data_IF_460905661939
#
_entry.id   IF_460905661939
#
_cell.length_a   1.000
_cell.length_b   1.000
_cell.length_c   1.000
_cell.angle_alpha   90.00
_cell.angle_beta   90.00
_cell.angle_gamma   90.00
#
_symmetry.space_group_name_H-M   'P 1'
#
loop_
_entity.id
_entity.type
_entity.pdbx_description
1 polymer ?
#
# COMPACT_ATOMS: atom_id res chain seq x y z
N UNK A 1 40.11 -6.05 1.27
CA UNK A 1 38.91 -6.21 1.40
C UNK A 1 37.88 -4.76 2.36
N UNK A 2 37.21 -4.71 1.27
CA UNK A 2 36.69 -2.90 1.93
C UNK A 2 35.73 -2.88 2.93
N UNK A 3 35.87 -2.60 3.83
CA UNK A 3 35.16 -2.13 5.03
C UNK A 3 34.21 -0.91 4.41
N UNK A 4 33.05 -1.08 3.79
CA UNK A 4 31.98 0.09 3.48
C UNK A 4 31.28 0.72 5.19
N UNK A 5 32.16 1.81 5.28
CA UNK A 5 31.67 2.32 6.67
C UNK A 5 29.99 2.13 6.42
N UNK A 6 29.54 1.89 7.82
CA UNK A 6 27.79 2.02 7.81
C UNK A 6 27.74 3.87 7.40
N UNK A 7 27.24 4.43 6.92
CA UNK A 7 26.65 5.68 6.76
C UNK A 7 25.32 5.56 7.38
N UNK A 8 25.03 6.56 8.38
CA UNK A 8 24.21 7.31 8.77
C UNK A 8 23.37 7.85 8.20
N UNK A 9 21.95 7.38 7.60
CA UNK A 9 21.48 8.02 7.12
C UNK A 9 20.66 8.88 7.31
N UNK A 10 21.42 10.01 6.78
CA UNK A 10 21.05 11.83 7.04
C UNK A 10 19.91 11.39 6.19
N UNK A 11 19.08 12.51 5.90
CA UNK A 11 17.36 13.49 5.46
C UNK A 11 18.64 13.76 4.00
N UNK A 12 19.33 13.13 3.35
CA UNK A 12 19.94 13.37 2.18
C UNK A 12 19.83 12.29 1.27
N UNK A 13 19.31 10.90 1.53
CA UNK A 13 19.33 9.93 1.05
C UNK A 13 17.79 9.42 0.48
N UNK A 14 17.21 10.58 0.29
CA UNK A 14 15.92 10.40 0.46
C UNK A 14 15.25 9.83 -0.87
N UNK A 15 14.47 8.85 -0.21
CA UNK A 15 13.68 7.32 -1.56
C UNK A 15 14.31 6.18 -2.28
N UNK A 16 15.65 6.09 -1.62
CA UNK A 16 16.32 5.08 -3.00
C UNK A 16 15.72 3.62 -1.77
N UNK A 17 14.91 3.03 -2.26
CA UNK A 17 14.58 1.80 -2.15
C UNK A 17 16.08 0.45 -1.73
N UNK A 18 16.24 -0.34 -1.02
CA UNK A 18 17.63 -0.77 -1.18
C UNK A 18 17.07 -2.07 -1.95
N UNK A 19 17.96 -2.21 -3.17
CA UNK A 19 18.28 -3.43 -4.09
C UNK A 19 18.86 -4.33 -3.65
N UNK A 20 19.02 -5.24 -3.17
CA UNK A 20 19.53 -6.79 -2.53
C UNK A 20 19.88 -7.61 -3.21
N UNK A 21 20.87 -8.56 -3.01
CA UNK A 21 20.24 -10.24 -3.16
C UNK A 21 20.79 -11.01 -1.75
N UNK A 22 21.18 -9.96 -0.71
CA UNK A 22 21.78 -10.86 0.45
C UNK A 22 20.57 -12.13 1.18
N UNK A 23 21.38 -13.04 1.57
CA UNK A 23 20.48 -14.76 1.48
C UNK A 23 20.02 -14.26 3.13
N UNK A 24 20.54 -13.25 3.60
CA UNK A 24 19.39 -12.45 4.91
C UNK A 24 17.88 -12.42 4.51
N UNK A 25 17.74 -11.92 3.07
CA UNK A 25 16.10 -10.91 2.27
C UNK A 25 15.41 -11.84 1.85
N UNK A 26 14.08 -12.13 2.42
CA UNK A 26 13.48 -12.97 1.54
C UNK A 26 13.16 -12.92 0.29
N UNK A 27 13.24 -14.00 -0.88
CA UNK A 27 13.42 -13.78 -2.16
C UNK A 27 12.50 -13.29 -2.68
N UNK A 28 11.02 -13.02 -1.76
CA UNK A 28 10.43 -11.86 -2.34
C UNK A 28 10.44 -10.46 -2.48
N UNK A 29 11.10 -9.89 -1.59
CA UNK A 29 11.95 -8.92 -1.43
C UNK A 29 13.09 -8.15 -1.95
N UNK A 30 13.80 -9.36 -3.06
CA UNK A 30 14.60 -8.92 -4.29
C UNK A 30 14.18 -7.98 -5.65
N UNK A 31 14.23 -6.76 -5.23
CA UNK A 31 14.05 -5.82 -6.03
C UNK A 31 14.73 -5.87 -7.21
N UNK A 32 14.44 -5.28 -8.50
CA UNK A 32 14.66 -5.18 -9.23
C UNK A 32 14.49 -3.28 -9.64
N UNK A 33 13.60 -2.97 -9.47
CA UNK A 33 13.18 -1.55 -9.46
C UNK A 33 12.08 -0.97 -8.78
N UNK A 34 11.87 0.12 -8.60
CA UNK A 34 10.88 0.85 -8.25
C UNK A 34 9.24 1.10 -8.75
N UNK A 35 8.43 1.17 -8.42
CA UNK A 35 7.25 1.39 -8.64
C UNK A 35 6.85 3.16 -7.69
N UNK A 36 6.47 3.79 -8.34
CA UNK A 36 6.08 5.35 -7.65
C UNK A 36 4.32 4.95 -7.97
N UNK A 37 3.40 4.82 -7.02
CA UNK A 37 2.10 5.10 -7.17
C UNK A 37 1.33 6.25 -6.26
N UNK A 38 1.28 7.04 -7.21
CA UNK A 38 0.16 8.42 -6.77
C UNK A 38 -0.87 7.87 -6.01
N UNK A 39 -1.22 9.00 -4.71
CA UNK A 39 -2.36 8.70 -4.32
C UNK A 39 -3.45 10.16 -4.72
N UNK A 40 -4.48 10.02 -5.07
CA UNK A 40 -5.01 10.98 -5.02
C UNK A 40 -6.70 11.14 -4.72
N UNK A 41 -7.07 12.55 -4.66
CA UNK A 41 -8.79 12.98 -4.17
C UNK A 41 -8.95 12.93 -5.45
N UNK A 42 -10.25 12.75 -5.87
CA UNK A 42 -11.06 13.44 -7.28
C UNK A 42 -12.81 14.19 -6.59
N UNK A 43 -12.78 14.86 -7.26
CA UNK A 43 -13.98 15.81 -6.71
C UNK A 43 -14.95 15.07 -6.84
N UNK A 44 -15.88 15.30 -5.81
CA UNK A 44 -17.49 14.64 -6.03
C UNK A 44 -17.25 13.44 -5.55
N UNK A 45 -15.96 12.55 -5.68
CA UNK A 45 -15.79 11.24 -5.16
C UNK A 45 -15.24 11.05 -3.69
N UNK A 46 -15.82 9.79 -3.06
CA UNK A 46 -15.68 9.90 -1.46
C UNK A 46 -13.70 9.05 -1.63
N UNK A 47 -13.34 9.25 -0.93
CA UNK A 47 -12.10 8.68 -0.46
C UNK A 47 -10.83 9.07 -2.03
N UNK A 48 -9.76 7.69 -1.47
CA UNK A 48 -8.26 8.05 -1.83
C UNK A 48 -8.26 6.93 -3.25
N UNK A 49 -7.85 7.43 -4.45
CA UNK A 49 -7.60 6.82 -5.73
C UNK A 49 -5.84 6.37 -5.29
N UNK A 50 -5.45 5.03 -5.68
CA UNK A 50 -4.18 4.71 -5.93
C UNK A 50 -3.90 4.35 -7.57
N UNK A 51 -2.45 4.97 -7.98
CA UNK A 51 -2.70 5.42 -9.01
C UNK A 51 -0.91 4.08 -9.49
N UNK A 52 -1.32 3.29 -10.96
CA UNK A 52 -0.34 2.38 -10.73
C UNK A 52 0.88 2.50 -10.93
N UNK A 53 1.01 3.95 -11.55
CA UNK A 53 2.34 4.81 -12.04
C UNK A 53 1.79 6.47 -11.91
N UNK A 54 2.91 7.22 -11.85
CA UNK A 54 2.76 8.41 -12.42
C UNK A 54 2.20 8.87 -13.57
N UNK A 55 2.60 7.95 -14.97
CA UNK A 55 1.60 7.85 -16.37
C UNK A 55 0.48 7.79 -16.63
N UNK A 56 0.17 6.64 -15.33
CA UNK A 56 -1.18 6.47 -15.46
C UNK A 56 -1.99 7.78 -14.67
N UNK A 57 -1.68 7.69 -13.66
CA UNK A 57 -2.02 9.23 -12.89
C UNK A 57 -2.46 10.56 -14.07
N UNK A 58 -0.86 10.76 -14.53
CA UNK A 58 -1.40 12.31 -15.21
C UNK A 58 -2.22 11.70 -16.88
N UNK A 59 -2.18 10.60 -17.02
CA UNK A 59 -3.17 9.96 -18.12
C UNK A 59 -4.64 10.39 -17.45
N UNK A 60 -4.96 9.88 -16.44
CA UNK A 60 -6.22 10.00 -15.70
C UNK A 60 -6.60 11.53 -15.45
N UNK A 61 -5.56 12.40 -15.47
CA UNK A 61 -5.72 14.03 -14.99
C UNK A 61 -5.76 14.23 -15.97
N UNK A 62 -5.38 14.10 -17.73
CA UNK A 62 -5.51 14.69 -18.89
C UNK A 62 -7.18 13.81 -19.51
N UNK A 63 -7.29 12.75 -18.82
CA UNK A 63 -8.74 12.74 -20.05
C UNK A 63 -10.11 13.09 -18.94
N UNK A 64 -9.58 13.28 -17.89
CA UNK A 64 -10.83 13.48 -16.68
C UNK A 64 -11.28 11.34 -16.50
N UNK A 65 -10.96 10.75 -16.74
CA UNK A 65 -11.42 9.35 -16.78
C UNK A 65 -12.30 9.42 -17.93
N UNK A 66 -12.18 10.23 -18.93
CA UNK A 66 -13.61 10.24 -20.22
C UNK A 66 -12.54 9.27 -20.84
N UNK A 67 -11.90 7.97 -20.64
CA UNK A 67 -11.25 7.24 -22.04
C UNK A 67 -12.78 6.25 -23.04
N UNK A 68 -12.40 7.05 -24.35
CA UNK A 68 -12.88 6.42 -25.37
C UNK A 68 -12.49 5.42 -25.78
N UNK A 69 -10.89 4.90 -25.35
CA UNK A 69 -10.14 3.77 -25.62
C UNK A 69 -9.55 3.44 -24.75
N UNK A 70 -9.92 2.07 -24.29
CA UNK A 70 -9.04 1.11 -23.32
C UNK A 70 -7.66 0.98 -23.35
N UNK A 71 -6.72 1.51 -22.98
CA UNK A 71 -5.21 0.79 -23.34
C UNK A 71 -5.00 -0.52 -22.94
N UNK A 72 -4.53 -1.61 -23.27
CA UNK A 72 -4.56 -3.25 -23.03
C UNK A 72 -3.75 -3.07 -21.51
N UNK A 73 -2.73 -2.70 -21.66
CA UNK A 73 -1.94 -2.27 -19.63
C UNK A 73 -2.72 -1.55 -18.77
N UNK A 74 -3.54 -0.98 -19.71
CA UNK A 74 -4.39 -0.44 -18.16
C UNK A 74 -3.99 0.80 -17.90
N UNK A 75 -3.27 1.72 -18.57
CA UNK A 75 -2.87 3.23 -18.13
C UNK A 75 -4.05 4.14 -18.43
N UNK A 76 -3.62 5.15 -17.53
CA UNK A 76 -4.75 5.95 -17.18
C UNK A 76 -6.14 5.14 -16.38
N UNK A 77 -5.88 4.05 -15.68
CA UNK A 77 -6.88 3.22 -14.52
C UNK A 77 -6.00 3.54 -13.17
N UNK A 78 -6.83 3.85 -12.03
CA UNK A 78 -6.25 3.78 -11.00
C UNK A 78 -6.20 2.24 -10.71
N UNK A 79 -5.28 1.79 -9.76
CA UNK A 79 -5.03 0.47 -9.17
C UNK A 79 -6.18 0.10 -8.13
N UNK A 80 -6.34 1.19 -7.57
CA UNK A 80 -7.66 0.78 -6.35
C UNK A 80 -8.20 1.87 -6.04
N UNK A 81 -8.84 1.67 -5.27
CA UNK A 81 -10.03 3.07 -4.48
C UNK A 81 -10.64 2.79 -3.41
N UNK A 82 -9.59 3.00 -2.36
CA UNK A 82 -9.51 2.72 -0.70
C UNK A 82 -11.05 3.34 -0.41
N UNK A 83 -12.01 3.11 0.04
CA UNK A 83 -13.34 3.80 0.93
C UNK A 83 -13.70 3.51 2.10
N UNK A 84 -13.73 4.46 3.38
CA UNK A 84 -14.13 4.53 4.40
C UNK A 84 -15.91 4.34 4.63
N UNK A 85 -16.05 3.15 5.36
CA UNK A 85 -17.36 2.62 5.73
C UNK A 85 -17.89 2.90 6.85
N UNK A 86 -19.32 3.93 6.90
CA UNK A 86 -20.12 4.30 7.93
C UNK A 86 -21.10 3.59 8.63
N UNK A 87 -20.95 2.35 8.31
CA UNK A 87 -21.83 1.26 8.77
C UNK A 87 -21.92 0.96 10.26
N UNK A 88 -21.91 2.24 11.33
CA UNK A 88 -21.79 2.11 12.48
C UNK A 88 -22.36 1.21 13.49
N UNK A 89 -23.75 0.55 12.89
CA UNK A 89 -24.55 -0.30 13.46
C UNK A 89 -23.63 -1.82 13.61
N UNK A 90 -23.55 -1.87 12.10
CA UNK A 90 -22.27 -3.32 11.43
C UNK A 90 -21.26 -3.23 12.09
N UNK A 91 -20.46 -2.32 12.20
CA UNK A 91 -19.11 -2.29 12.69
C UNK A 91 -19.18 -2.86 14.56
N UNK A 92 -19.82 -2.22 15.02
CA UNK A 92 -20.27 -2.77 16.70
C UNK A 92 -20.34 -4.15 16.41
N UNK A 93 -21.29 -4.75 15.64
CA UNK A 93 -21.55 -6.27 15.89
C UNK A 93 -20.51 -7.08 15.03
N UNK A 94 -19.23 -6.33 14.70
CA UNK A 94 -18.38 -7.18 13.88
C UNK A 94 -18.82 -7.44 12.79
N UNK A 95 -19.80 -7.17 12.27
CA UNK A 95 -20.37 -7.68 10.75
C UNK A 95 -20.07 -6.66 9.45
N UNK A 96 -19.57 -5.12 9.82
CA UNK A 96 -18.84 -4.69 8.18
C UNK A 96 -17.62 -4.19 8.08
N UNK A 97 -16.75 -4.13 8.00
CA UNK A 97 -15.64 -3.80 7.45
C UNK A 97 -15.63 -1.87 7.79
N UNK A 98 -14.79 -1.52 8.08
CA UNK A 98 -14.29 -0.50 8.52
C UNK A 98 -13.19 0.85 7.26
N UNK A 99 -13.19 -0.39 6.45
CA UNK A 99 -12.50 -0.31 4.78
C UNK A 99 -12.46 -1.01 3.75
N UNK A 100 -12.75 -0.30 2.84
CA UNK A 100 -13.49 -1.40 1.51
C UNK A 100 -12.20 -0.49 0.75
N UNK A 101 -11.39 -1.69 -0.30
CA UNK A 101 -10.75 -1.21 -0.72
C UNK A 101 -11.18 -2.15 -2.63
N UNK A 102 -11.51 -1.23 -3.61
CA UNK A 102 -11.94 -1.83 -4.70
C UNK A 102 -11.16 -1.51 -5.47
N UNK A 103 -11.08 -2.95 -6.54
CA UNK A 103 -9.64 -2.83 -7.51
C UNK A 103 -10.12 -2.56 -9.21
N UNK A 104 -9.79 -2.03 -9.74
CA UNK A 104 -10.05 -2.37 -10.91
C UNK A 104 -9.39 -3.17 -11.86
N UNK A 105 -10.31 -3.95 -12.80
CA UNK A 105 -9.95 -5.55 -13.47
C UNK A 105 -10.19 -4.76 -14.83
N UNK A 106 -9.13 -4.76 -15.62
CA UNK A 106 -9.24 -4.75 -17.28
C UNK A 106 -9.75 -6.39 -17.60
N UNK A 107 -10.64 -6.85 -18.08
CA UNK A 107 -10.95 -8.00 -19.31
C UNK A 107 -11.32 -7.61 -20.83
N UNK A 108 -11.11 -8.37 -21.33
CA UNK A 108 -11.60 -8.45 -23.19
C UNK A 108 -13.19 -8.65 -22.90
N UNK A 109 -13.45 -7.79 -23.98
CA UNK A 109 -14.69 -7.39 -24.08
C UNK A 109 -15.93 -9.37 -24.52
N UNK A 110 -15.02 -10.01 -25.24
CA UNK A 110 -15.38 -11.06 -25.66
C UNK A 110 -15.54 -12.21 -24.54
N UNK A 111 -14.26 -12.10 -23.33
CA UNK A 111 -13.98 -12.97 -22.22
C UNK A 111 -15.84 -12.99 -21.31
N UNK A 112 -15.54 -14.21 -20.76
CA UNK A 112 -16.94 -13.95 -20.20
C UNK A 112 -16.95 -13.51 -18.46
N UNK A 113 -17.63 -12.56 -18.21
CA UNK A 113 -17.04 -12.29 -17.18
C UNK A 113 -16.42 -12.67 -15.42
N UNK A 114 -15.59 -12.30 -15.37
CA UNK A 114 -14.51 -12.82 -14.45
C UNK A 114 -14.85 -13.06 -12.95
N UNK A 115 -16.11 -12.20 -12.80
CA UNK A 115 -16.72 -11.58 -11.31
C UNK A 115 -18.23 -11.46 -11.37
N UNK A 116 -19.04 -12.74 -10.81
CA UNK A 116 -20.36 -12.45 -10.60
C UNK A 116 -20.82 -10.70 -9.81
N UNK A 117 -20.27 -10.49 -9.28
CA UNK A 117 -20.46 -9.09 -8.23
C UNK A 117 -19.75 -8.05 -9.14
N UNK A 118 -19.14 -7.31 -10.36
CA UNK A 118 -19.10 -6.41 -10.55
C UNK A 118 -19.38 -5.23 -11.12
N UNK A 119 -19.12 -4.09 -11.04
CA UNK A 119 -19.81 -2.27 -11.66
C UNK A 119 -18.97 -2.18 -12.63
N UNK A 120 -19.24 -2.13 -13.78
CA UNK A 120 -18.38 -1.72 -15.00
C UNK A 120 -18.66 0.05 -15.19
N UNK A 121 -17.54 -0.06 -15.41
CA UNK A 121 -17.53 1.34 -15.44
C UNK A 121 -17.38 2.09 -17.03
N UNK A 122 -16.61 1.24 -17.83
CA UNK A 122 -16.91 1.54 -19.31
C UNK A 122 -16.15 0.34 -20.12
N UNK A 123 -16.90 0.23 -21.32
CA UNK A 123 -16.48 -0.98 -22.52
C UNK A 123 -16.68 -0.18 -23.59
N UNK A 124 -15.58 -0.69 -24.38
CA UNK A 124 -15.22 -0.72 -25.82
C UNK A 124 -15.30 -1.96 -26.09
N UNK A 125 -14.97 -1.96 -27.71
CA UNK A 125 -14.80 -3.51 -28.75
C UNK A 125 -13.77 -4.01 -28.06
N UNK A 126 -13.25 -3.74 -27.41
CA UNK A 126 -11.61 -4.82 -26.98
C UNK A 126 -11.61 -5.22 -25.86
N UNK A 127 -12.10 -4.16 -24.77
CA UNK A 127 -11.95 -4.00 -23.41
C UNK A 127 -13.63 -4.07 -22.65
N UNK A 128 -13.65 -4.44 -21.70
CA UNK A 128 -14.93 -4.20 -20.32
C UNK A 128 -14.01 -3.42 -19.19
N UNK A 129 -13.34 -2.78 -18.86
CA UNK A 129 -13.50 -1.82 -17.46
C UNK A 129 -14.26 -2.11 -16.01
N UNK A 130 -13.81 -2.94 -15.55
CA UNK A 130 -14.49 -3.29 -14.32
C UNK A 130 -13.94 -2.88 -13.13
N UNK A 131 -15.06 -2.18 -11.85
CA UNK A 131 -14.68 -2.12 -10.76
C UNK A 131 -15.16 -3.34 -9.50
N UNK A 132 -14.25 -3.84 -8.67
CA UNK A 132 -14.33 -5.41 -7.71
C UNK A 132 -14.31 -4.96 -6.56
N UNK A 133 -15.06 -5.60 -5.83
CA UNK A 133 -14.27 -5.43 -3.99
C UNK A 133 -12.80 -6.11 -3.91
N UNK A 134 -11.61 -5.63 -3.53
CA UNK A 134 -10.87 -6.55 -3.42
C UNK A 134 -10.29 -6.67 -2.31
N UNK A 135 -10.33 -5.92 -1.13
CA UNK A 135 -10.13 -6.08 0.29
C UNK A 135 -11.21 -5.13 0.84
N UNK A 136 -10.78 -5.86 2.10
CA UNK A 136 -12.22 -5.76 3.24
C UNK A 136 -11.10 -5.04 4.13
N UNK A 137 -10.96 -4.25 5.16
CA UNK A 137 -10.08 -3.86 6.09
C UNK A 137 -10.85 -3.76 7.36
N UNK A 138 -10.55 -4.76 8.57
CA UNK A 138 -11.34 -4.25 9.42
C UNK A 138 -10.71 -3.99 11.32
N UNK A 139 -11.01 -3.05 11.76
CA UNK A 139 -10.32 -1.81 12.33
C UNK A 139 -10.72 -2.79 14.26
N UNK A 140 -9.96 -3.56 15.45
CA UNK A 140 -10.38 -3.80 16.26
C UNK A 140 -9.61 -2.87 17.25
N UNK A 141 -10.03 -1.78 18.38
CA UNK A 141 -9.40 -0.82 18.84
C UNK A 141 -9.50 -1.74 20.34
N UNK A 142 -8.19 -1.97 20.78
CA UNK A 142 -7.62 -1.88 22.52
C UNK A 142 -7.83 -0.60 23.03
N UNK A 143 -6.93 -1.03 24.26
CA UNK A 143 -6.60 0.23 25.12
C UNK A 143 -4.94 0.74 24.72
N UNK A 144 -4.35 -0.17 24.50
CA UNK A 144 -3.08 -0.02 24.22
C UNK A 144 -2.97 0.00 22.34
N UNK A 145 -3.63 -0.54 21.56
CA UNK A 145 -3.53 -0.85 20.05
C UNK A 145 -4.55 -0.59 19.29
N UNK A 146 -4.28 -0.32 18.15
CA UNK A 146 -5.59 -0.49 16.77
C UNK A 146 -5.15 -1.49 16.02
N UNK A 147 -5.73 -2.47 15.92
CA UNK A 147 -5.44 -3.71 14.82
C UNK A 147 -5.95 -3.31 13.71
N UNK A 148 -5.31 -3.65 12.46
CA UNK A 148 -6.50 -3.77 11.17
C UNK A 148 -5.83 -4.97 10.56
N UNK A 149 -7.32 -5.64 10.27
CA UNK A 149 -7.12 -7.36 9.59
C UNK A 149 -7.68 -6.92 7.86
N UNK A 150 -6.75 -7.28 7.35
CA UNK A 150 -7.39 -7.48 5.93
C UNK A 150 -7.47 -8.77 5.46
N UNK A 151 -8.62 -8.53 4.62
CA UNK A 151 -9.36 -9.52 4.30
C UNK A 151 -9.75 -9.84 2.49
N UNK A 152 -9.34 -10.69 2.49
CA UNK A 152 -9.18 -10.79 0.49
C UNK A 152 -10.24 -11.57 -0.06
N UNK A 153 -11.82 -11.41 -0.17
CA UNK A 153 -12.90 -12.30 -0.48
C UNK A 153 -12.85 -12.63 -1.92
N UNK A 154 -12.07 -12.47 -2.97
CA UNK A 154 -11.62 -13.11 -4.16
C UNK A 154 -10.58 -13.84 -4.20
N UNK A 155 -9.62 -14.37 -2.79
CA UNK A 155 -8.23 -14.96 -3.30
C UNK A 155 -8.62 -16.60 -2.93
N UNK A 156 -8.15 -17.75 -3.61
CA UNK A 156 -8.70 -19.10 -3.52
C UNK A 156 -7.84 -19.43 -2.20
N UNK A 157 -6.56 -18.79 -1.79
CA UNK A 157 -6.05 -19.00 -0.52
C UNK A 157 -5.97 -18.06 0.53
N UNK A 158 -6.11 -18.61 1.68
CA UNK A 158 -6.04 -17.37 3.03
C UNK A 158 -5.12 -16.55 2.74
N UNK A 159 -4.32 -15.61 2.64
CA UNK A 159 -3.54 -14.90 3.09
C UNK A 159 -3.27 -14.74 4.85
N UNK A 160 -2.74 -15.96 5.42
CA UNK A 160 -2.48 -15.71 6.97
C UNK A 160 -1.94 -14.62 7.48
N UNK A 161 -2.67 -14.51 8.40
CA UNK A 161 -2.01 -13.50 9.44
C UNK A 161 -1.90 -12.03 8.72
N UNK A 162 -2.21 -11.46 7.86
CA UNK A 162 -2.57 -9.62 7.37
C UNK A 162 -2.66 -9.08 8.34
N UNK A 163 -2.15 -8.73 8.73
CA UNK A 163 -2.57 -7.49 10.11
C UNK A 163 -1.69 -6.35 10.28
N UNK A 164 -1.90 -5.32 10.65
CA UNK A 164 -1.48 -3.87 10.51
C UNK A 164 -1.93 -3.45 12.00
N UNK A 165 -0.80 -2.93 12.79
CA UNK A 165 -1.17 -2.84 14.17
C UNK A 165 -0.25 -1.54 14.13
N UNK A 166 -1.14 -0.54 14.81
CA UNK A 166 -0.86 0.64 15.30
C UNK A 166 -1.07 0.70 16.92
N UNK A 167 0.18 1.63 17.64
CA UNK A 167 0.39 1.51 18.79
C UNK A 167 -0.22 3.42 19.09
N UNK A 168 -1.19 3.14 20.65
CA UNK A 168 -1.71 4.33 20.63
C UNK A 168 -0.66 4.85 21.34
N UNK A 169 -0.96 6.15 20.87
CA UNK A 169 -0.18 7.66 20.96
C UNK A 169 1.34 7.47 19.88
N UNK A 170 1.64 6.48 19.17
CA UNK A 170 2.74 6.60 17.89
C UNK A 170 1.75 6.67 16.99
N UNK A 171 2.72 6.56 15.95
CA UNK A 171 2.36 7.31 14.25
C UNK A 171 2.67 5.92 14.17
N UNK A 172 3.41 5.49 13.97
CA UNK A 172 4.21 3.92 13.67
C UNK A 172 3.33 2.56 13.72
N UNK A 173 3.80 2.09 12.21
CA UNK A 173 2.69 0.59 12.14
C UNK A 173 3.60 -0.36 11.79
N UNK A 174 3.25 -1.37 12.40
CA UNK A 174 3.71 -2.76 12.54
C UNK A 174 3.15 -3.58 11.69
N UNK A 175 3.53 -4.20 11.02
CA UNK A 175 2.91 -5.21 10.02
C UNK A 175 3.25 -6.82 10.02
N UNK A 176 2.31 -7.54 9.43
CA UNK A 176 2.50 -8.94 9.71
C UNK A 176 1.62 -9.24 8.21
N UNK A 177 3.19 -9.91 7.23
CA UNK A 177 2.55 -10.27 6.02
C UNK A 177 3.40 -11.28 5.64
N UNK A 178 2.20 -12.73 5.48
CA UNK A 178 2.75 -14.14 4.92
C UNK A 178 4.02 -14.34 6.16
N UNK A 179 4.04 -14.47 7.10
CA UNK A 179 5.01 -14.31 8.56
C UNK A 179 6.16 -13.33 7.81
N UNK A 180 6.34 -12.59 7.30
CA UNK A 180 7.61 -11.33 7.21
C UNK A 180 7.05 -9.92 8.31
N UNK A 181 8.02 -9.39 8.65
CA UNK A 181 7.25 -8.21 9.42
C UNK A 181 7.87 -7.32 9.14
N UNK A 182 7.26 -5.96 9.04
CA UNK A 182 7.44 -4.85 8.59
C UNK A 182 7.06 -3.78 9.32
N UNK A 183 7.47 -2.54 9.23
CA UNK A 183 7.11 -1.37 10.43
C UNK A 183 7.15 0.14 9.24
N UNK A 184 6.15 0.47 9.02
CA UNK A 184 5.73 1.59 8.34
C UNK A 184 6.75 2.73 9.59
N UNK A 185 7.70 3.53 9.55
CA UNK A 185 8.24 4.35 10.80
C UNK A 185 7.77 5.73 10.21
N UNK A 186 7.65 6.96 11.24
CA UNK A 186 7.90 8.10 10.91
C UNK A 186 8.09 8.74 11.97
N UNK A 187 9.37 9.97 11.80
CA UNK A 187 9.35 11.01 12.11
C UNK A 187 8.45 11.82 13.14
N UNK A 188 8.17 12.24 14.30
CA UNK A 188 7.13 12.83 14.98
C UNK A 188 6.67 13.88 14.10
N UNK A 189 7.65 15.27 13.45
CA UNK A 189 6.63 16.57 12.75
C UNK A 189 7.08 15.93 11.09
N UNK A 190 7.22 14.93 10.74
CA UNK A 190 7.28 13.79 9.04
C UNK A 190 5.98 13.58 8.90
N UNK A 191 5.86 13.76 7.28
CA UNK A 191 4.45 13.08 6.83
C UNK A 191 5.58 12.16 5.73
N UNK A 192 7.06 12.06 6.53
CA UNK A 192 7.58 10.59 5.17
C UNK A 192 7.62 9.28 6.03
N UNK A 193 6.71 8.45 5.82
CA UNK A 193 7.07 6.93 5.95
C UNK A 193 8.12 5.86 5.33
N UNK A 194 8.47 5.76 5.98
CA UNK A 194 9.53 4.46 5.98
C UNK A 194 9.05 2.81 5.80
N UNK A 195 9.17 2.31 5.22
CA UNK A 195 8.37 0.64 5.39
C UNK A 195 10.05 -0.15 5.61
N UNK A 196 10.30 -1.12 6.48
CA UNK A 196 11.43 -1.57 6.44
C UNK A 196 10.75 -2.65 6.64
N UNK A 197 12.00 -3.81 6.44
CA UNK A 197 11.60 -5.34 6.63
C UNK A 197 12.42 -5.79 8.11
N UNK A 198 12.15 -6.29 8.94
CA UNK A 198 11.88 -6.34 10.59
C UNK A 198 12.64 -8.41 10.17
N UNK A 199 13.77 -8.23 10.52
CA UNK A 199 14.66 -9.41 10.37
C UNK A 199 14.38 -9.78 11.92
N UNK A 200 13.33 -9.97 12.40
CA UNK A 200 13.06 -10.48 13.96
C UNK A 200 13.16 -12.30 13.65
N UNK A 201 14.15 -13.10 13.76
CA UNK A 201 13.92 -14.48 14.58
C UNK A 201 13.30 -14.01 15.53
N UNK A 202 12.08 -14.72 16.27
CA UNK A 202 11.28 -14.66 16.92
C UNK A 202 11.67 -14.80 18.50
N UNK A 203 12.30 -14.37 19.79
CA UNK A 203 13.55 -14.59 20.64
C UNK A 203 13.02 -16.16 21.02
N UNK A 204 14.14 -17.01 21.25
CA UNK A 204 13.95 -18.45 22.26
C UNK A 204 13.14 -18.08 23.20
N UNK A 205 12.21 -18.89 23.34
CA UNK A 205 11.54 -18.45 24.63
C UNK A 205 12.66 -18.87 26.37
N UNK A 206 13.87 -19.11 25.89
CA UNK A 206 15.07 -19.39 27.02
C UNK A 206 15.98 -18.08 26.83
N UNK A 207 15.69 -17.44 26.42
CA UNK A 207 16.82 -15.73 26.38
C UNK A 207 16.48 -15.03 27.52
N UNK A 208 17.60 -14.28 28.28
CA UNK A 208 17.60 -14.07 29.51
C UNK A 208 17.25 -12.42 28.82
N UNK A 209 16.92 -11.37 30.06
CA UNK A 209 16.91 -10.43 29.48
C UNK A 209 18.06 -9.32 28.72
N UNK A 210 19.13 -9.89 29.69
CA UNK A 210 20.24 -8.94 28.52
C UNK A 210 20.81 -9.17 27.52
N UNK A 211 20.12 -11.05 26.95
CA UNK A 211 20.28 -11.41 25.79
C UNK A 211 19.25 -10.53 24.80
N UNK A 212 17.81 -10.57 24.89
CA UNK A 212 17.17 -9.69 24.65
C UNK A 212 17.18 -8.13 24.17
N UNK A 213 18.25 -7.79 25.12
CA UNK A 213 18.65 -6.49 25.15
C UNK A 213 20.05 -6.40 24.28
N UNK A 214 20.58 -7.53 24.13
CA UNK A 214 21.67 -7.23 23.27
C UNK A 214 21.72 -7.57 21.74
N UNK A 215 20.15 -8.37 21.62
CA UNK A 215 20.00 -8.57 20.11
C UNK A 215 18.64 -7.66 19.99
N UNK A 216 18.11 -6.49 20.53
CA UNK A 216 17.52 -5.55 20.58
C UNK A 216 18.96 -4.35 19.79
N UNK A 217 20.21 -4.63 20.26
CA UNK A 217 21.42 -3.78 19.76
C UNK A 217 21.91 -4.31 18.40
N UNK A 218 22.01 -5.20 18.06
CA UNK A 218 22.53 -6.36 16.56
C UNK A 218 21.65 -5.37 15.55
N UNK A 219 22.22 -4.42 15.02
CA UNK A 219 21.63 -3.70 13.59
C UNK A 219 21.03 -4.47 13.02
N UNK A 220 19.80 -4.85 12.91
CA UNK A 220 19.21 -4.99 11.76
C UNK A 220 19.30 -4.48 10.31
N UNK A 221 19.63 -4.72 9.44
CA UNK A 221 19.76 -4.01 8.22
C UNK A 221 18.66 -3.35 8.51
N UNK A 222 18.77 -1.82 8.10
CA UNK A 222 17.19 -0.96 7.99
C UNK A 222 17.21 -1.36 6.23
N UNK A 223 16.50 -2.33 5.69
CA UNK A 223 16.38 -2.98 4.65
C UNK A 223 14.54 -1.72 4.01
N UNK A 224 14.84 -0.56 3.93
CA UNK A 224 13.66 -0.33 3.48
C UNK A 224 13.55 -0.47 2.14
N UNK A 225 12.26 -0.95 2.06
CA UNK A 225 11.43 -1.60 0.75
C UNK A 225 10.39 -0.16 0.09
N UNK A 226 10.04 0.51 0.78
CA UNK A 226 9.14 1.59 0.51
C UNK A 226 9.22 2.73 1.30
N UNK A 227 8.32 3.56 0.47
CA UNK A 227 8.30 4.82 1.18
C UNK A 227 6.69 5.79 0.98
N UNK A 228 6.09 6.16 2.08
CA UNK A 228 5.14 6.94 1.86
C UNK A 228 5.49 8.20 1.99
N UNK A 229 4.95 9.08 0.81
CA UNK A 229 5.33 10.55 1.35
C UNK A 229 4.32 11.46 0.99
N UNK A 230 3.66 12.89 1.69
CA UNK A 230 2.76 13.40 1.30
C UNK A 230 3.35 14.41 0.21
N UNK A 231 2.66 14.75 -0.56
CA UNK A 231 2.83 15.38 -2.01
C UNK A 231 1.80 16.84 -1.71
N UNK A 232 2.55 18.02 -1.07
CA UNK A 232 2.02 19.78 -1.28
C UNK A 232 1.61 20.27 -2.68
N UNK A 233 1.80 19.58 -3.44
CA UNK A 233 2.28 20.23 -5.07
C UNK A 233 0.93 20.75 -5.94
N UNK A 234 -0.34 20.23 -5.25
CA UNK A 234 -1.50 20.55 -5.73
C UNK A 234 -2.76 21.08 -4.88
N UNK A 235 -2.33 22.04 -4.42
CA UNK A 235 -3.18 22.81 -3.42
C UNK A 235 -4.51 23.52 -3.99
N UNK A 236 -4.40 23.96 -5.22
CA UNK A 236 -5.33 24.45 -6.08
C UNK A 236 -6.50 23.99 -6.70
N UNK A 237 -7.93 24.33 -6.61
CA UNK A 237 -9.40 23.40 -7.27
C UNK A 237 -8.89 22.88 -8.02
N UNK A 238 -8.22 21.88 -8.27
CA UNK A 238 -8.28 21.13 -9.98
C UNK A 238 -9.55 19.91 -9.28
N UNK A 239 -10.17 19.24 -10.67
CA UNK A 239 -10.74 17.94 -10.45
C UNK A 239 -10.28 16.58 -9.66
N UNK A 240 -8.66 16.97 -9.97
CA UNK A 240 -7.94 15.77 -9.25
C UNK A 240 -6.70 16.28 -8.56
N UNK A 241 -6.99 15.87 -7.14
CA UNK A 241 -5.82 16.54 -6.40
C UNK A 241 -5.23 15.32 -5.95
N UNK A 242 -3.52 15.27 -6.25
CA UNK A 242 -2.21 14.74 -5.56
C UNK A 242 -2.43 14.79 -3.97
N UNK A 243 -2.41 13.40 -3.41
CA UNK A 243 -2.61 14.04 -2.27
C UNK A 243 -0.92 13.18 -1.33
N UNK A 244 -0.03 12.43 -2.17
CA UNK A 244 0.77 11.47 -1.81
C UNK A 244 1.25 10.75 -2.49
N UNK A 245 2.65 10.18 -2.46
CA UNK A 245 3.10 9.42 -3.00
C UNK A 245 3.61 8.15 -2.27
N UNK A 246 3.29 6.69 -3.01
CA UNK A 246 3.37 5.88 -2.29
C UNK A 246 5.11 5.09 -3.61
N UNK A 247 6.26 4.84 -2.77
CA UNK A 247 6.99 4.62 -3.51
C UNK A 247 7.37 3.04 -3.27
N UNK A 248 7.38 2.05 -3.75
CA UNK A 248 7.38 0.19 -3.35
C UNK A 248 8.55 -0.28 -4.40
N UNK A 249 9.87 -1.11 -3.81
CA UNK A 249 10.27 -2.33 -4.14
C UNK A 249 9.54 -3.03 -4.63
N UNK A 250 9.96 -3.28 -6.46
CA UNK A 250 9.76 -4.75 -6.87
C UNK A 250 9.87 -5.78 -7.94
N UNK A 251 9.82 -6.70 -8.20
CA UNK A 251 10.11 -7.38 -8.91
C UNK A 251 9.22 -7.20 -10.24
N UNK A 252 9.95 -6.71 -10.98
CA UNK A 252 8.93 -6.50 -12.21
C UNK A 252 9.36 -6.15 -13.67
N UNK A 253 8.76 -6.58 -14.67
CA UNK A 253 9.42 -5.92 -16.21
C UNK A 253 9.40 -3.80 -16.25
N UNK A 254 10.16 -3.64 -17.07
CA UNK A 254 10.76 -2.17 -16.74
C UNK A 254 9.36 -1.51 -17.36
N UNK A 255 8.65 -1.63 -18.67
CA UNK A 255 7.60 -0.81 -19.33
C UNK A 255 6.03 -1.20 -18.92
N UNK A 256 6.25 -1.64 -17.49
CA UNK A 256 4.73 -1.95 -17.49
C UNK A 256 4.33 -0.97 -16.32
N UNK A 257 3.16 -0.10 -16.89
CA UNK A 257 2.53 1.06 -15.90
C UNK A 257 1.24 1.27 -15.78
N UNK A 258 0.41 0.26 -16.35
CA UNK A 258 -0.92 -0.19 -16.16
C UNK A 258 -0.78 -1.04 -15.24
N UNK A 259 -2.71 -1.35 -15.04
CA UNK A 259 -2.87 -2.15 -13.68
C UNK A 259 -2.93 -3.76 -14.05
N UNK A 260 -2.34 -4.07 -15.41
CA UNK A 260 -2.18 -5.68 -15.17
C UNK A 260 -0.93 -6.06 -14.95
N UNK A 261 0.14 -5.18 -14.83
CA UNK A 261 1.55 -5.31 -14.36
C UNK A 261 2.02 -5.53 -13.02
N UNK A 262 1.00 -4.74 -12.17
CA UNK A 262 1.89 -4.77 -10.67
C UNK A 262 1.73 -6.29 -9.78
N UNK A 263 2.51 -6.43 -9.36
CA UNK A 263 3.07 -7.55 -8.67
C UNK A 263 2.23 -7.54 -8.00
N UNK A 264 1.72 -9.10 -7.07
CA UNK A 264 0.88 -9.22 -6.22
C UNK A 264 1.36 -8.66 -4.74
N UNK A 265 2.79 -8.59 -4.26
CA UNK A 265 3.47 -8.14 -3.37
C UNK A 265 3.09 -6.39 -2.94
N UNK A 266 3.33 -5.94 -4.59
CA UNK A 266 3.20 -4.72 -4.53
C UNK A 266 1.89 -4.38 -4.51
N UNK A 267 0.69 -5.21 -5.28
CA UNK A 267 -0.51 -4.48 -4.39
C UNK A 267 -1.28 -4.90 -3.02
N UNK A 268 -0.52 -5.90 -2.41
CA UNK A 268 -0.25 -6.14 -1.07
C UNK A 268 0.37 -4.80 0.04
N UNK A 269 1.02 -4.11 -0.22
CA UNK A 269 1.76 -3.00 0.17
C UNK A 269 1.23 -1.62 -0.44
N UNK A 270 0.57 -1.56 -1.80
CA UNK A 270 -0.53 -0.74 -2.08
C UNK A 270 -1.84 -0.57 -1.23
N UNK A 271 -2.20 -1.70 -0.80
CA UNK A 271 -3.01 -1.45 0.69
C UNK A 271 -2.79 -0.94 1.66
N UNK A 272 -1.66 -1.10 2.13
CA UNK A 272 -0.76 -0.46 3.58
C UNK A 272 -1.07 0.83 3.03
N UNK A 273 -0.17 1.33 2.19
CA UNK A 273 -0.16 3.02 2.05
C UNK A 273 -1.45 3.64 1.50
N UNK A 274 -2.18 2.85 1.21
CA UNK A 274 -4.02 3.20 0.75
C UNK A 274 -4.68 3.88 2.57
N UNK A 275 -4.34 2.91 3.49
CA UNK A 275 -4.69 2.41 4.58
C UNK A 275 -3.84 3.70 5.05
N UNK A 276 -2.45 3.55 4.74
CA UNK A 276 -1.76 5.18 5.69
C UNK A 276 -2.15 6.59 5.25
N UNK A 277 -2.55 6.44 4.01
CA UNK A 277 -3.36 8.21 3.66
C UNK A 277 -4.43 8.08 4.37
N UNK A 278 -5.27 6.84 4.86
CA UNK A 278 -6.42 7.17 5.24
C UNK A 278 -6.38 7.72 6.18
N UNK A 279 -5.41 7.12 7.25
CA UNK A 279 -5.24 7.23 8.70
C UNK A 279 -4.83 8.90 9.09
N UNK A 280 -3.83 9.27 8.54
CA UNK A 280 -3.28 10.38 8.32
C UNK A 280 -4.16 11.28 8.35
N UNK A 281 -5.34 11.43 6.94
CA UNK A 281 -5.97 12.20 6.39
C UNK A 281 -7.45 11.98 7.95
N UNK A 282 -7.55 11.31 8.97
CA UNK A 282 -8.71 11.27 9.68
C UNK A 282 -7.95 11.65 11.15
N UNK A 283 -6.24 11.84 10.96
CA UNK A 283 -5.84 12.30 12.44
C UNK A 283 -6.16 14.08 12.29
N UNK A 284 -5.48 14.25 10.60
CA UNK A 284 -5.62 15.99 10.70
C UNK A 284 -6.71 16.55 10.26
N UNK A 285 -7.63 15.81 10.69
CA UNK A 285 -9.51 16.33 10.20
C UNK A 285 -9.45 16.67 12.21
N UNK A 286 -8.94 15.66 13.01
CA UNK A 286 -9.61 15.19 14.01
C UNK A 286 -8.55 17.05 15.07
N UNK A 287 -7.56 17.18 14.37
CA UNK A 287 -6.81 18.31 15.26
C UNK A 287 -6.98 19.99 14.15
#
# INVERSE_FOLDING_TARGET
MFHLARQKLTDENHYKIEKTRRKQIPEPLHFNRERNLPIATIFGKRGFFVFPSVQSYDMFKRTNFNLSVLDADGVGVPLFHIVQNYNIIGQIVGKSSNFTIFRYVLQRAQDPPLYTKCKVICEDKAFRLCKIPFCEIYSQLSFRDTKYEFFYPSRSQSVNNYQMVRQNNFRDLDVCLNGMNFRWHVKVLSDHYRLTYLDENPPSNNQTNTQKQSQRKTDSPDFVLGHYKRDYSNLLPRSIAKASNLIIGENSRHDCLGISSVPELTEMLACQGALVEYLEHIERRNN
#
